data_IF_489168879564
#
_entry.id   IF_489168879564
#
_cell.length_a   1.000
_cell.length_b   1.000
_cell.length_c   1.000
_cell.angle_alpha   90.00
_cell.angle_beta   90.00
_cell.angle_gamma   90.00
#
_symmetry.space_group_name_H-M   'P 1'
#
loop_
_entity.id
_entity.type
_entity.pdbx_description
1 polymer ?
#
# COMPACT_ATOMS: atom_id res chain seq x y z
N UNK A 1 25.86 -68.00 -57.05
CA UNK A 1 25.07 -66.33 -56.53
C UNK A 1 24.71 -65.96 -54.99
N UNK A 2 25.63 -65.25 -54.29
CA UNK A 2 25.18 -64.98 -53.44
C UNK A 2 24.64 -63.44 -52.97
N UNK A 3 23.82 -63.51 -52.55
CA UNK A 3 22.61 -62.37 -52.34
C UNK A 3 23.08 -62.21 -50.69
N UNK A 4 23.32 -60.21 -50.91
CA UNK A 4 24.06 -59.91 -50.08
C UNK A 4 22.40 -59.51 -49.57
N UNK A 5 21.90 -59.52 -48.20
CA UNK A 5 21.06 -58.49 -47.62
C UNK A 5 21.63 -57.54 -46.78
N UNK A 6 21.53 -55.93 -47.27
CA UNK A 6 21.56 -54.49 -46.59
C UNK A 6 20.93 -54.44 -45.85
N UNK A 7 20.82 -54.80 -44.02
CA UNK A 7 19.97 -54.08 -42.96
C UNK A 7 20.88 -52.96 -42.83
N UNK A 8 19.74 -51.67 -43.24
CA UNK A 8 19.76 -50.24 -43.02
C UNK A 8 19.09 -50.01 -41.45
N UNK A 9 20.02 -50.20 -40.68
CA UNK A 9 19.63 -49.40 -39.32
C UNK A 9 19.52 -48.10 -39.26
N UNK A 10 18.05 -47.49 -39.27
CA UNK A 10 17.47 -45.99 -39.27
C UNK A 10 18.08 -46.15 -36.83
N UNK A 11 18.88 -45.36 -37.25
CA UNK A 11 19.08 -44.18 -35.58
C UNK A 11 18.37 -43.09 -35.61
N UNK A 12 16.71 -43.62 -34.71
CA UNK A 12 16.39 -42.55 -34.17
C UNK A 12 16.99 -41.48 -33.10
N UNK A 13 17.03 -40.57 -33.18
CA UNK A 13 17.78 -39.31 -32.22
C UNK A 13 16.63 -39.29 -31.03
N UNK A 14 16.65 -39.68 -30.62
CA UNK A 14 15.29 -38.89 -29.28
C UNK A 14 15.65 -37.63 -28.85
N UNK A 15 15.64 -36.26 -29.03
CA UNK A 15 16.13 -34.94 -28.44
C UNK A 15 15.55 -34.83 -27.52
N UNK A 16 16.12 -34.67 -26.00
CA UNK A 16 15.32 -34.01 -24.85
C UNK A 16 14.21 -33.16 -24.93
N UNK A 17 13.24 -32.68 -25.02
CA UNK A 17 12.32 -31.38 -24.84
C UNK A 17 13.03 -30.91 -23.36
N UNK A 18 13.66 -30.17 -23.14
CA UNK A 18 14.40 -29.57 -22.36
C UNK A 18 12.72 -28.95 -21.61
N UNK A 19 11.68 -28.79 -21.10
CA UNK A 19 10.53 -28.21 -20.75
C UNK A 19 10.94 -27.39 -19.59
N UNK A 20 11.51 -25.70 -19.78
CA UNK A 20 11.43 -24.90 -18.81
C UNK A 20 10.46 -24.51 -18.33
N UNK A 21 10.16 -24.95 -16.90
CA UNK A 21 9.23 -24.40 -15.72
C UNK A 21 9.46 -23.10 -15.77
N UNK A 22 9.31 -22.45 -16.36
CA UNK A 22 8.95 -20.77 -15.63
C UNK A 22 7.78 -20.54 -14.14
N UNK A 23 8.73 -20.62 -13.37
CA UNK A 23 7.64 -20.53 -12.22
C UNK A 23 7.49 -19.02 -12.15
N UNK A 24 5.78 -19.07 -11.78
CA UNK A 24 5.37 -17.41 -11.94
C UNK A 24 5.37 -17.71 -10.50
N UNK A 25 6.45 -16.45 -10.53
CA UNK A 25 6.45 -16.39 -9.12
C UNK A 25 4.98 -15.07 -8.24
N UNK A 26 4.37 -16.08 -7.52
CA UNK A 26 3.29 -16.02 -6.84
C UNK A 26 2.85 -14.97 -6.25
N UNK A 27 2.49 -14.01 -6.46
CA UNK A 27 2.10 -12.23 -5.63
C UNK A 27 1.48 -12.72 -4.59
N UNK A 28 2.24 -12.57 -3.18
CA UNK A 28 1.44 -12.62 -1.78
C UNK A 28 0.51 -11.78 -1.99
N UNK A 29 -0.86 -12.45 -1.83
CA UNK A 29 -1.82 -10.86 -1.43
C UNK A 29 -1.43 -10.38 -0.08
N UNK A 30 -1.35 -9.48 0.27
CA UNK A 30 -1.01 -8.31 1.55
C UNK A 30 -2.18 -7.56 1.90
N UNK A 31 -4.02 -7.69 1.39
CA UNK A 31 -4.83 -7.18 2.12
C UNK A 31 -5.77 -7.25 1.13
N UNK A 32 -7.15 -6.39 1.31
CA UNK A 32 -8.24 -6.56 0.29
C UNK A 32 -8.97 -5.25 0.07
N UNK A 33 -8.82 -4.57 -0.94
CA UNK A 33 -9.95 -3.59 -1.03
C UNK A 33 -11.49 -3.87 -0.59
N UNK A 34 -12.04 -3.01 0.00
CA UNK A 34 -13.42 -3.24 0.20
C UNK A 34 -14.36 -1.90 0.03
N UNK A 35 -15.38 -1.99 0.29
CA UNK A 35 -16.59 -0.60 0.63
C UNK A 35 -16.25 0.05 -0.25
N UNK A 36 -15.93 0.92 -1.39
CA UNK A 36 -15.63 1.74 -2.45
C UNK A 36 -17.12 2.68 -2.47
N UNK A 37 -17.12 3.62 -2.26
CA UNK A 37 -18.06 4.96 -2.31
C UNK A 37 -17.37 5.65 -3.78
N UNK A 38 -18.32 5.35 -5.00
CA UNK A 38 -17.78 5.51 -6.30
C UNK A 38 -16.79 4.56 -6.55
N UNK A 39 -15.56 4.62 -7.47
CA UNK A 39 -14.61 4.13 -7.98
C UNK A 39 -13.46 3.93 -6.96
N UNK A 40 -12.78 2.34 -7.02
CA UNK A 40 -11.28 2.41 -6.43
C UNK A 40 -10.86 1.73 -8.19
N UNK A 41 -9.60 2.27 -8.75
CA UNK A 41 -9.01 1.64 -9.38
C UNK A 41 -7.57 0.88 -8.80
N UNK A 42 -7.34 0.21 -9.41
CA UNK A 42 -6.22 -0.95 -8.78
C UNK A 42 -5.56 -1.40 -10.26
N UNK A 43 -4.29 -0.78 -10.24
CA UNK A 43 -3.15 -0.76 -11.16
C UNK A 43 -2.30 -1.74 -10.41
N UNK A 44 -2.05 -2.73 -11.22
CA UNK A 44 -1.04 -4.11 -10.79
C UNK A 44 0.12 -4.13 -11.51
N UNK A 45 1.44 -4.57 -10.69
CA UNK A 45 3.05 -4.29 -10.91
C UNK A 45 2.97 -4.98 -12.59
N UNK A 46 2.65 -5.33 -12.96
CA UNK A 46 2.21 -5.80 -14.52
C UNK A 46 1.84 -5.31 -15.48
N UNK A 47 0.68 -4.16 -14.91
CA UNK A 47 0.18 -3.16 -15.72
C UNK A 47 -1.00 -3.13 -15.52
N UNK A 48 -1.80 -4.35 -15.28
CA UNK A 48 -3.10 -4.64 -15.39
C UNK A 48 -3.80 -3.64 -14.36
N UNK A 49 -5.23 -3.66 -15.03
CA UNK A 49 -6.07 -2.42 -14.50
C UNK A 49 -7.26 -3.02 -13.65
N UNK A 50 -7.52 -3.72 -12.58
CA UNK A 50 -8.70 -3.75 -11.91
C UNK A 50 -9.84 -2.49 -11.38
N UNK A 51 -10.87 -2.42 -11.43
CA UNK A 51 -11.87 -1.42 -10.69
C UNK A 51 -13.00 -2.34 -9.76
N UNK A 52 -12.70 -1.45 -8.85
CA UNK A 52 -13.85 -1.80 -7.74
C UNK A 52 -14.77 -0.65 -7.61
N UNK A 53 -16.21 -1.27 -7.47
CA UNK A 53 -17.03 -0.10 -7.13
C UNK A 53 -18.19 -0.81 -6.85
N UNK A 54 -18.75 0.04 -5.32
CA UNK A 54 -19.61 -0.38 -4.43
C UNK A 54 -19.34 -1.62 -3.33
N UNK A 55 -20.32 -2.15 -3.00
CA UNK A 55 -20.05 -3.21 -2.16
C UNK A 55 -19.40 -4.43 -2.84
N UNK A 56 -17.88 -5.03 -2.41
CA UNK A 56 -17.20 -5.63 -2.86
C UNK A 56 -15.89 -6.02 -2.37
N UNK A 57 -15.53 -6.80 -2.70
CA UNK A 57 -13.80 -7.36 -2.45
C UNK A 57 -12.90 -7.40 -3.08
N UNK A 58 -11.84 -6.57 -3.69
CA UNK A 58 -10.91 -6.84 -4.72
C UNK A 58 -9.79 -7.20 -3.60
N UNK A 59 -8.53 -8.53 -4.25
CA UNK A 59 -7.67 -8.69 -3.21
C UNK A 59 -6.44 -8.04 -3.91
N UNK A 60 -5.17 -7.56 -2.80
CA UNK A 60 -4.34 -6.22 -3.08
C UNK A 60 -3.05 -7.50 -3.22
N UNK A 61 -1.84 -6.73 -3.60
CA UNK A 61 -0.62 -7.23 -3.81
C UNK A 61 0.25 -6.84 -3.54
N UNK A 62 1.22 -6.95 -3.12
CA UNK A 62 3.27 -5.66 -2.82
C UNK A 62 3.13 -5.14 -4.52
N UNK A 63 3.00 -3.94 -4.54
CA UNK A 63 3.48 -3.23 -5.36
C UNK A 63 2.12 -2.93 -6.64
N UNK A 64 1.24 -2.78 -5.84
CA UNK A 64 -0.51 -2.53 -6.58
C UNK A 64 -0.41 -1.16 -6.27
N UNK A 65 -0.47 0.11 -6.87
CA UNK A 65 -0.99 1.61 -7.31
C UNK A 65 -2.78 1.37 -6.96
N UNK A 66 -2.81 1.93 -5.60
CA UNK A 66 -4.27 2.09 -6.07
C UNK A 66 -5.07 3.40 -6.01
N UNK A 67 -5.84 3.79 -6.59
CA UNK A 67 -6.23 5.43 -7.49
C UNK A 67 -7.47 5.50 -7.02
N UNK A 68 -8.34 6.58 -6.23
CA UNK A 68 -9.25 7.58 -6.27
C UNK A 68 -9.57 8.42 -7.02
N UNK A 69 -11.07 8.95 -7.74
CA UNK A 69 -10.56 9.72 -8.29
C UNK A 69 -12.12 10.79 -7.12
N UNK A 70 -12.56 12.45 -8.17
CA UNK A 70 -13.32 12.56 -7.22
C UNK A 70 -14.30 12.10 -7.07
N UNK A 71 -14.83 12.20 -5.90
CA UNK A 71 -16.32 11.67 -4.99
C UNK A 71 -16.22 10.51 -4.92
N UNK A 72 -15.04 9.96 -5.07
CA UNK A 72 -14.69 8.14 -4.78
C UNK A 72 -13.54 8.15 -3.15
N UNK A 73 -14.39 6.77 -2.69
CA UNK A 73 -13.83 6.64 -1.00
C UNK A 73 -13.41 4.87 -1.04
N UNK A 74 -12.63 4.66 -0.25
CA UNK A 74 -12.45 3.16 -0.59
C UNK A 74 -12.16 2.92 0.99
N UNK A 75 -11.90 1.58 1.55
CA UNK A 75 -11.61 1.01 2.71
C UNK A 75 -10.24 -0.55 2.01
N UNK A 76 -9.48 0.03 2.94
CA UNK A 76 -8.64 -1.42 2.31
C UNK A 76 -8.25 -1.86 4.03
N UNK A 77 -8.16 -3.55 3.73
CA UNK A 77 -8.33 -4.02 5.07
C UNK A 77 -6.66 -4.97 5.01
N UNK A 78 -5.52 -4.41 5.70
CA UNK A 78 -4.38 -5.44 5.17
C UNK A 78 -4.32 -6.84 6.18
N UNK A 79 -4.09 -7.70 5.76
CA UNK A 79 -3.54 -9.07 6.55
C UNK A 79 -2.97 -8.87 8.07
N UNK A 80 -2.46 -8.11 8.14
CA UNK A 80 -1.72 -7.65 9.48
C UNK A 80 -2.83 -6.80 10.20
N UNK A 81 -4.02 -6.61 9.95
CA UNK A 81 -4.68 -5.78 10.46
C UNK A 81 -4.78 -4.60 10.44
N UNK A 82 -4.03 -3.74 9.90
CA UNK A 82 -3.79 -2.52 9.36
C UNK A 82 -5.31 -2.20 8.67
N UNK A 83 -5.92 -0.82 8.78
CA UNK A 83 -7.36 -0.56 8.04
C UNK A 83 -6.30 0.57 7.82
N UNK A 84 -6.81 1.19 5.82
CA UNK A 84 -6.46 2.33 5.39
C UNK A 84 -7.48 2.90 4.69
N UNK A 85 -8.94 3.78 5.17
CA UNK A 85 -9.18 4.25 4.30
C UNK A 85 -8.48 5.29 3.18
N UNK A 86 -9.23 5.50 1.96
CA UNK A 86 -8.86 6.74 1.05
C UNK A 86 -9.47 7.60 0.82
N UNK A 87 -9.19 8.83 0.64
CA UNK A 87 -10.51 9.86 0.78
C UNK A 87 -9.89 9.96 -1.09
N UNK A 88 -10.86 10.89 -1.62
CA UNK A 88 -10.95 11.40 -3.16
C UNK A 88 -9.70 11.74 -3.38
N UNK A 89 -9.39 11.82 -4.68
CA UNK A 89 -8.62 11.83 -5.23
C UNK A 89 -7.01 11.21 -5.09
N UNK A 90 -6.97 10.61 -4.28
CA UNK A 90 -5.74 9.98 -3.61
C UNK A 90 -5.09 9.19 -4.79
N UNK A 91 -3.95 8.83 -4.57
CA UNK A 91 -2.93 7.71 -5.54
C UNK A 91 -1.97 7.53 -4.08
N UNK A 92 -1.56 5.92 -3.92
CA UNK A 92 -0.69 5.43 -3.09
C UNK A 92 -0.26 4.47 -4.04
N UNK A 93 1.11 4.03 -3.69
CA UNK A 93 1.32 2.63 -3.93
C UNK A 93 1.53 1.28 -2.78
N UNK A 94 1.48 0.32 -2.51
CA UNK A 94 1.95 -0.69 -1.27
C UNK A 94 2.60 -1.29 -1.62
N UNK A 95 3.89 -1.13 -0.54
CA UNK A 95 5.17 -1.61 -0.63
C UNK A 95 5.81 -2.44 0.86
N UNK A 96 6.74 -3.04 0.53
CA UNK A 96 7.03 -3.52 2.25
C UNK A 96 8.68 -3.31 2.04
N UNK A 97 9.12 -3.59 3.41
CA UNK A 97 10.63 -2.96 3.51
C UNK A 97 11.07 -3.76 4.45
N UNK A 98 11.96 -5.02 3.76
CA UNK A 98 12.32 -6.28 4.31
C UNK A 98 13.96 -5.72 4.92
N UNK A 99 14.07 -5.94 6.13
CA UNK A 99 15.22 -6.15 6.96
C UNK A 99 15.79 -7.29 7.73
N UNK A 100 17.13 -7.76 7.30
CA UNK A 100 17.38 -9.33 8.10
C UNK A 100 17.24 -9.24 9.26
N UNK A 101 16.41 -10.25 10.08
CA UNK A 101 16.41 -10.13 11.50
C UNK A 101 15.31 -9.35 12.24
N UNK A 102 14.23 -8.61 10.87
CA UNK A 102 13.78 -7.95 11.46
C UNK A 102 12.19 -8.23 11.29
N UNK A 103 10.97 -7.83 11.42
CA UNK A 103 9.69 -8.20 11.12
C UNK A 103 9.74 -7.26 9.42
N UNK A 104 8.80 -7.73 8.96
CA UNK A 104 8.99 -6.70 7.29
C UNK A 104 7.75 -5.58 7.94
N UNK A 105 8.27 -4.67 7.40
CA UNK A 105 7.76 -3.07 7.45
C UNK A 105 6.64 -2.85 6.45
N UNK A 106 5.47 -3.02 6.44
CA UNK A 106 4.25 -2.45 5.40
C UNK A 106 4.50 -0.69 4.94
N UNK A 107 4.61 -0.56 4.23
CA UNK A 107 4.94 1.01 3.62
C UNK A 107 3.32 1.24 2.50
N UNK A 108 3.00 2.27 2.81
CA UNK A 108 1.94 2.69 1.91
C UNK A 108 2.79 4.26 1.08
N UNK A 109 3.03 4.24 0.22
CA UNK A 109 3.70 5.48 -0.60
C UNK A 109 2.50 6.14 -1.12
N UNK A 110 2.50 7.52 -0.30
CA UNK A 110 1.11 8.36 -0.88
C UNK A 110 1.72 9.53 -1.57
N UNK A 111 1.57 9.23 -2.73
CA UNK A 111 2.16 10.18 -3.70
C UNK A 111 1.19 11.49 -3.50
N UNK A 112 -0.66 11.58 -3.87
CA UNK A 112 -1.58 13.02 -3.49
C UNK A 112 -2.62 12.15 -2.46
N UNK A 113 -3.29 13.25 -1.85
CA UNK A 113 -4.50 12.93 -1.93
C UNK A 113 -4.55 12.68 -0.34
N UNK A 114 -5.53 11.59 0.49
CA UNK A 114 -5.41 11.81 1.84
C UNK A 114 -5.93 10.32 2.29
N UNK A 115 -5.21 10.04 3.34
CA UNK A 115 -5.42 8.68 3.95
C UNK A 115 -5.68 8.51 5.07
N UNK A 116 -6.64 7.98 6.14
CA UNK A 116 -6.71 7.62 7.07
C UNK A 116 -6.43 6.13 7.51
N UNK A 117 -5.59 6.04 8.82
CA UNK A 117 -5.12 4.82 9.10
C UNK A 117 -5.13 4.57 10.59
N UNK A 118 -5.63 3.58 10.23
CA UNK A 118 -5.59 2.51 12.26
C UNK A 118 -4.91 1.44 12.17
N UNK A 119 -3.88 1.49 12.90
CA UNK A 119 -3.29 -0.02 13.35
C UNK A 119 -3.98 -0.70 14.40
N UNK A 120 -3.49 -2.06 13.88
CA UNK A 120 -4.34 -3.05 14.92
C UNK A 120 -3.19 -3.16 15.67
N UNK A 121 -3.05 -3.86 16.80
CA UNK A 121 -2.64 -4.61 18.07
C UNK A 121 -1.47 -5.37 17.50
N UNK A 122 -0.26 -5.15 18.41
CA UNK A 122 0.85 -6.10 17.58
C UNK A 122 2.15 -5.31 17.08
N UNK A 123 3.50 -6.47 17.07
CA UNK A 123 4.54 -5.79 16.73
C UNK A 123 5.03 -5.35 15.22
N UNK A 124 4.07 -5.60 14.34
CA UNK A 124 4.00 -4.90 12.76
C UNK A 124 4.65 -3.58 12.78
N UNK A 125 5.46 -3.06 12.00
CA UNK A 125 5.76 -1.53 11.72
C UNK A 125 5.53 -1.11 10.39
N UNK A 126 4.58 0.04 10.39
CA UNK A 126 3.32 0.57 9.31
C UNK A 126 4.13 2.15 8.98
N UNK A 127 4.25 2.34 7.83
CA UNK A 127 4.91 3.37 7.43
C UNK A 127 3.98 3.83 6.17
N UNK A 128 3.67 5.63 6.27
CA UNK A 128 2.84 6.20 5.12
C UNK A 128 4.50 7.44 4.81
N UNK A 129 4.92 7.19 3.95
CA UNK A 129 5.65 7.53 3.18
C UNK A 129 4.98 8.54 2.10
N UNK A 130 5.43 10.48 2.16
CA UNK A 130 4.76 10.97 1.48
C UNK A 130 6.43 11.75 0.13
N UNK A 131 6.00 12.42 -0.36
CA UNK A 131 6.91 13.15 -0.93
C UNK A 131 8.17 14.13 -0.46
N UNK A 132 8.01 14.69 1.33
CA UNK A 132 8.44 15.05 2.10
C UNK A 132 8.53 14.71 2.89
N UNK A 133 8.01 13.61 4.10
CA UNK A 133 8.03 13.03 5.42
C UNK A 133 7.69 11.43 5.01
N UNK A 134 7.95 10.56 6.46
CA UNK A 134 7.04 9.71 6.14
C UNK A 134 6.35 9.30 7.87
N UNK A 135 5.69 8.89 8.48
CA UNK A 135 5.15 8.31 9.27
C UNK A 135 5.13 7.23 9.86
N UNK A 136 6.33 6.89 10.62
CA UNK A 136 6.41 5.24 11.22
C UNK A 136 5.12 5.37 12.57
N UNK A 137 4.93 4.04 12.76
CA UNK A 137 3.18 4.20 13.58
C UNK A 137 3.93 2.55 13.82
N UNK A 138 3.01 2.43 15.44
CA UNK A 138 2.64 1.55 15.70
C UNK A 138 1.44 1.53 16.64
N UNK A 139 0.42 1.15 16.83
CA UNK A 139 -0.53 1.06 17.84
C UNK A 139 -1.38 2.50 17.40
N UNK A 140 -1.79 2.94 16.51
CA UNK A 140 -1.96 4.72 16.14
C UNK A 140 -3.26 4.78 15.03
N UNK A 141 -3.63 5.95 15.41
CA UNK A 141 -5.20 6.12 14.37
C UNK A 141 -4.59 7.43 14.16
N UNK A 142 -4.35 7.81 12.83
CA UNK A 142 -4.27 9.51 12.44
C UNK A 142 -4.81 9.57 10.77
N UNK A 143 -4.21 10.46 10.38
CA UNK A 143 -4.66 11.19 9.22
C UNK A 143 -3.38 11.86 9.01
N UNK A 144 -3.24 11.49 7.39
CA UNK A 144 -2.19 11.60 6.29
C UNK A 144 -2.77 12.04 4.87
N UNK A 145 -2.58 13.47 4.68
CA UNK A 145 -2.53 14.12 3.66
C UNK A 145 -1.62 14.90 3.01
N UNK A 146 -1.96 14.63 1.80
CA UNK A 146 -0.64 15.87 0.57
C UNK A 146 -1.44 16.64 0.27
N UNK A 147 -0.88 17.96 0.37
CA UNK A 147 -1.83 18.76 -0.12
C UNK A 147 -0.98 19.47 -1.65
N UNK A 148 -1.50 20.45 -2.37
CA UNK A 148 -0.93 21.06 -3.60
C UNK A 148 0.60 21.88 -2.95
N UNK A 149 1.34 21.66 -3.93
CA UNK A 149 2.59 21.55 -3.53
C UNK A 149 3.87 20.98 -2.64
N UNK A 150 2.79 19.80 -2.06
CA UNK A 150 3.67 18.37 -1.96
C UNK A 150 3.86 18.64 -0.44
N UNK A 151 3.43 19.08 0.63
CA UNK A 151 3.63 19.54 1.51
C UNK A 151 2.32 18.40 2.38
N UNK A 152 3.16 17.42 3.44
CA UNK A 152 2.53 16.68 4.16
C UNK A 152 2.10 17.09 5.02
N UNK A 153 0.46 16.94 5.49
CA UNK A 153 -0.15 16.94 6.83
C UNK A 153 -0.55 15.81 7.74
N UNK A 154 0.11 15.74 8.82
CA UNK A 154 -0.21 14.56 9.84
C UNK A 154 -1.13 15.15 10.75
N UNK A 155 -1.89 14.10 10.97
CA UNK A 155 -3.29 14.95 12.23
C UNK A 155 -3.06 13.40 13.38
N UNK A 156 -2.92 13.11 14.40
CA UNK A 156 -2.73 12.29 15.16
C UNK A 156 -4.04 12.11 16.17
N UNK A 157 -4.99 11.33 15.76
CA UNK A 157 -6.18 10.91 16.43
C UNK A 157 -5.51 9.64 18.02
N UNK A 158 -5.23 8.86 17.92
CA UNK A 158 -4.83 8.18 19.03
C UNK A 158 -3.14 7.42 18.51
N UNK A 159 -2.39 7.37 19.67
CA UNK A 159 -1.19 6.41 20.18
C UNK A 159 -0.26 7.86 19.73
N UNK A 160 1.39 7.34 19.22
CA UNK A 160 2.08 8.59 19.11
C UNK A 160 2.72 8.04 17.59
N UNK A 161 2.76 9.03 16.60
CA UNK A 161 3.20 8.97 15.53
C UNK A 161 4.47 9.71 15.22
N UNK A 162 5.73 9.08 15.08
CA UNK A 162 7.19 9.43 14.55
C UNK A 162 7.24 9.81 13.49
N UNK A 163 7.20 11.54 13.02
CA UNK A 163 6.96 12.53 11.78
C UNK A 163 8.34 12.49 11.41
N UNK A 164 9.20 11.84 10.65
CA UNK A 164 10.24 12.25 9.52
C UNK A 164 10.57 13.29 8.38
N UNK A 165 11.11 13.77 8.34
CA UNK A 165 11.23 14.54 7.31
C UNK A 165 12.95 14.62 7.17
N UNK A 166 13.95 14.44 6.03
CA UNK A 166 15.09 14.47 5.51
C UNK A 166 15.66 15.52 6.62
N UNK A 167 15.12 16.61 7.34
CA UNK A 167 15.67 17.30 8.53
C UNK A 167 15.50 17.02 9.61
N UNK A 168 14.70 16.39 9.85
CA UNK A 168 14.78 15.21 11.39
C UNK A 168 13.10 14.55 11.66
N UNK A 169 13.35 14.11 12.49
CA UNK A 169 11.86 13.69 13.39
C UNK A 169 11.37 14.35 14.46
N UNK A 170 10.18 14.34 14.48
CA UNK A 170 9.07 15.01 15.48
C UNK A 170 8.21 13.63 16.04
N UNK A 171 8.08 13.71 17.21
CA UNK A 171 6.85 12.65 17.56
C UNK A 171 5.49 13.25 17.93
N UNK A 172 4.60 12.81 17.21
CA UNK A 172 3.18 13.63 16.96
C UNK A 172 1.95 12.79 18.05
N UNK A 173 1.91 13.84 19.12
CA UNK A 173 0.55 13.20 20.36
C UNK A 173 -0.37 13.07 19.58
N UNK A 174 -1.72 12.46 20.52
CA UNK A 174 -2.66 12.77 20.26
C UNK A 174 -3.33 14.15 20.24
N UNK A 175 -3.93 14.36 19.05
CA UNK A 175 -5.12 15.91 19.40
C UNK A 175 -4.14 17.19 18.71
N UNK A 176 -2.86 16.55 17.71
CA UNK A 176 -2.40 17.71 17.15
C UNK A 176 -2.01 17.77 15.69
N UNK A 177 -1.42 17.91 15.17
CA UNK A 177 -1.30 18.17 14.05
C UNK A 177 -0.17 19.05 13.61
N UNK A 178 1.13 18.21 12.68
CA UNK A 178 2.17 19.04 12.37
C UNK A 178 2.41 18.98 10.88
N UNK A 179 3.46 19.62 10.46
CA UNK A 179 3.36 19.64 8.48
C UNK A 179 4.75 19.51 8.53
N UNK A 180 4.66 18.70 7.62
CA UNK A 180 6.36 18.28 6.53
C UNK A 180 6.47 19.00 5.52
N UNK A 181 7.00 19.99 5.21
CA UNK A 181 7.42 20.85 4.23
C UNK A 181 8.70 20.45 3.68
N UNK A 182 9.04 20.70 2.09
CA UNK A 182 10.55 20.52 1.49
C UNK A 182 11.84 21.09 1.99
N UNK A 183 12.40 20.68 2.38
CA UNK A 183 13.67 21.40 3.17
C UNK A 183 13.52 21.65 4.51
N UNK A 184 12.80 21.06 4.91
CA UNK A 184 12.89 21.78 6.51
C UNK A 184 12.39 20.37 7.80
N UNK A 185 13.02 20.66 8.92
CA UNK A 185 12.11 19.75 9.76
C UNK A 185 10.76 19.53 9.97
N UNK A 186 10.11 18.84 10.14
CA UNK A 186 8.58 19.06 10.57
C UNK A 186 8.22 20.05 11.52
N UNK A 187 7.22 20.55 11.56
CA UNK A 187 6.92 21.77 12.08
C UNK A 187 6.55 21.31 13.68
N UNK A 188 6.85 22.22 14.61
CA UNK A 188 6.31 21.70 16.13
C UNK A 188 5.08 21.67 16.17
N UNK A 189 4.70 20.43 16.77
CA UNK A 189 3.01 20.27 16.87
C UNK A 189 2.56 20.79 17.37
N UNK A 190 0.86 20.80 17.22
CA UNK A 190 -0.25 22.36 17.83
C UNK A 190 -1.25 21.19 17.91
N UNK A 191 -2.03 21.60 19.23
CA UNK A 191 -3.35 21.08 18.91
C UNK A 191 -4.23 21.75 18.16
N UNK A 192 -5.46 20.51 17.68
CA UNK A 192 -6.30 20.78 16.81
C UNK A 192 -7.27 19.70 16.70
N UNK A 193 -8.70 20.30 16.49
CA UNK A 193 -9.95 19.11 16.29
C UNK A 193 -9.22 17.98 15.40
N UNK A 194 -9.76 17.22 15.67
CA UNK A 194 -9.71 15.61 14.68
C UNK A 194 -10.49 15.51 14.23
N UNK A 195 -12.35 16.05 14.36
CA UNK A 195 -13.32 15.80 13.59
C UNK A 195 -12.74 15.93 12.03
N UNK A 196 -12.66 17.12 11.81
CA UNK A 196 -12.66 17.26 10.16
C UNK A 196 -11.42 16.30 9.34
N UNK A 197 -10.62 15.68 10.10
CA UNK A 197 -9.73 14.79 9.84
C UNK A 197 -10.41 13.28 9.28
N UNK A 198 -11.35 13.22 10.18
CA UNK A 198 -11.83 11.85 10.30
C UNK A 198 -13.66 11.75 9.65
N UNK A 199 -14.02 12.71 9.42
CA UNK A 199 -15.52 13.01 9.30
C UNK A 199 -15.91 12.32 8.10
N UNK A 200 -14.86 12.36 6.95
CA UNK A 200 -15.23 11.37 5.50
C UNK A 200 -15.07 10.24 5.67
N UNK A 201 -14.28 9.53 6.84
CA UNK A 201 -13.98 7.99 6.97
C UNK A 201 -15.35 7.49 7.14
N UNK A 202 -16.60 7.83 7.60
CA UNK A 202 -17.86 7.49 8.10
C UNK A 202 -18.67 6.59 6.83
N UNK A 203 -18.46 7.19 6.35
CA UNK A 203 -19.02 6.56 4.99
C UNK A 203 -18.73 5.26 4.29
N UNK A 204 -17.40 4.90 4.72
CA UNK A 204 -16.53 3.49 3.78
C UNK A 204 -16.28 2.64 5.35
N UNK A 205 -16.43 3.42 6.32
CA UNK A 205 -16.26 2.50 7.29
C UNK A 205 -17.48 1.83 8.13
N UNK A 206 -18.23 2.48 7.84
CA UNK A 206 -19.51 1.54 8.08
C UNK A 206 -19.55 0.33 7.17
N UNK A 207 -19.38 -0.93 8.10
CA UNK A 207 -19.98 -2.44 7.85
C UNK A 207 -21.09 -2.27 7.35
N UNK A 208 -21.28 -3.53 6.30
CA UNK A 208 -22.80 -3.64 5.47
C UNK A 208 -23.38 -4.50 6.49
#
# INVERSE_FOLDING_TARGET
MKTFVFTVVIAVAILPMVVTSTALAQSVQVGTAQNALGDLLVVRSDGIQEKLSGKGTLPLFEGDVLKTDAGSQALIEFKDGVQVALNENTSFKILSRWEKGKPSTRIIRLKQGEVWVKTGEGPKAFEVETPVATASVKETEFNMKVQEGGQSVLTVINGIVEFGTAFGTCPIKPSTISYGVRGKKCTKPAPTDVKPATAWTTAVLQKP
#
